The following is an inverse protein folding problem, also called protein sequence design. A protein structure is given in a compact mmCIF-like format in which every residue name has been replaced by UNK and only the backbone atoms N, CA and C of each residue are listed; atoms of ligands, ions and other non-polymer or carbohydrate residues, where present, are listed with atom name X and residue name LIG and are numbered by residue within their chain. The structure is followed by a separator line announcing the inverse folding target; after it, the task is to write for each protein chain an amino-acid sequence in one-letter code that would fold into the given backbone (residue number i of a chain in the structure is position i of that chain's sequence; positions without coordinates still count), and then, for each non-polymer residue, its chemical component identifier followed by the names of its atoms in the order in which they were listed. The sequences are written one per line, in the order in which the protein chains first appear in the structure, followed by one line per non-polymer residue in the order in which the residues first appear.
data_IF_730694108849
#
_entry.id   IF_730694108849
#
_cell.length_a   1.000
_cell.length_b   1.000
_cell.length_c   1.000
_cell.angle_alpha   90.00
_cell.angle_beta   90.00
_cell.angle_gamma   90.00
#
_symmetry.space_group_name_H-M   'P 1'
#
loop_
_entity.id
_entity.type
_entity.pdbx_description
1 polymer ?
#
# COMPACT_ATOMS: atom_id res chain seq x y z
N UNK A 1 -9.75 -29.72 -8.26
CA UNK A 1 -9.83 -29.50 -6.96
C UNK A 1 -8.34 -29.38 -6.51
N UNK A 2 -7.69 -28.18 -5.29
CA UNK A 2 -6.48 -27.98 -4.92
C UNK A 2 -6.74 -28.79 -3.64
N UNK A 3 -6.22 -30.65 -4.03
CA UNK A 3 -6.34 -31.26 -2.98
C UNK A 3 -5.15 -31.56 -1.84
N UNK A 4 -4.18 -30.24 -1.42
CA UNK A 4 -3.67 -30.35 -0.45
C UNK A 4 -3.69 -30.02 0.65
N UNK A 5 -2.82 -30.75 1.50
CA UNK A 5 -3.07 -30.83 3.11
C UNK A 5 -2.98 -29.02 3.55
N UNK A 6 -3.12 -28.11 3.25
CA UNK A 6 -3.38 -26.99 3.49
C UNK A 6 -3.91 -26.65 5.08
N UNK A 7 -3.54 -26.38 5.89
CA UNK A 7 -3.98 -25.55 6.91
C UNK A 7 -5.04 -24.72 6.57
N UNK A 8 -5.46 -24.02 5.83
CA UNK A 8 -6.52 -23.34 5.44
C UNK A 8 -7.79 -24.18 5.01
N UNK A 9 -7.67 -24.95 4.38
CA UNK A 9 -8.48 -25.90 3.61
C UNK A 9 -8.99 -26.69 4.64
N UNK A 10 -8.76 -27.05 5.55
CA UNK A 10 -9.35 -27.91 7.11
C UNK A 10 -10.15 -26.60 7.85
N UNK A 11 -9.33 -25.87 7.92
CA UNK A 11 -9.80 -24.73 9.28
C UNK A 11 -10.84 -23.33 8.23
N UNK A 12 -11.04 -23.21 7.07
CA UNK A 12 -11.79 -22.68 6.39
C UNK A 12 -11.33 -21.12 6.65
N UNK A 13 -10.62 -20.58 7.53
CA UNK A 13 -10.19 -19.36 8.00
C UNK A 13 -8.25 -19.03 7.40
N UNK A 14 -8.15 -17.97 6.82
CA UNK A 14 -6.66 -16.97 6.43
C UNK A 14 -6.46 -16.17 7.39
N UNK A 15 -5.51 -16.26 8.00
CA UNK A 15 -4.59 -15.76 9.43
C UNK A 15 -4.31 -14.39 8.72
N UNK A 16 -4.24 -13.11 8.73
CA UNK A 16 -3.29 -12.48 8.16
C UNK A 16 -2.67 -11.41 9.17
N UNK A 17 -1.68 -11.44 9.55
CA UNK A 17 -0.94 -10.77 10.83
C UNK A 17 -0.02 -9.53 10.47
N UNK A 18 0.52 -9.85 9.53
CA UNK A 18 1.19 -8.73 8.67
C UNK A 18 0.67 -7.12 8.58
N UNK A 19 -0.48 -7.38 8.23
CA UNK A 19 -1.06 -5.58 8.06
C UNK A 19 -2.22 -5.37 9.01
N UNK A 20 -2.68 -4.28 9.06
CA UNK A 20 -3.29 -3.56 10.10
C UNK A 20 -4.81 -4.28 9.31
N UNK A 21 -6.01 -4.25 10.26
CA UNK A 21 -6.90 -4.53 9.89
C UNK A 21 -7.56 -3.46 9.06
N UNK A 22 -7.41 -2.43 9.20
CA UNK A 22 -7.93 -1.21 8.08
C UNK A 22 -7.34 -1.38 6.80
N UNK A 23 -6.20 -1.79 6.45
CA UNK A 23 -5.44 -2.39 5.25
C UNK A 23 -6.56 -3.45 4.52
N UNK A 24 -6.37 -4.47 5.26
CA UNK A 24 -7.45 -5.63 4.89
C UNK A 24 -8.70 -5.45 4.59
N UNK A 25 -9.11 -4.69 5.21
CA UNK A 25 -10.54 -4.41 5.03
C UNK A 25 -11.10 -3.53 3.60
N UNK A 26 -9.86 -2.45 3.44
CA UNK A 26 -9.98 -1.56 2.26
C UNK A 26 -9.52 -2.52 1.20
N UNK A 27 -8.61 -3.78 1.00
CA UNK A 27 -8.60 -4.43 0.22
C UNK A 27 -9.73 -5.40 -0.07
N UNK A 28 -10.42 -6.08 0.60
CA UNK A 28 -11.78 -6.65 0.74
C UNK A 28 -12.88 -5.59 0.23
N UNK A 29 -12.44 -4.17 0.42
CA UNK A 29 -13.40 -3.06 -0.40
C UNK A 29 -13.42 -3.51 -1.73
N UNK A 30 -11.91 -3.12 -2.41
CA UNK A 30 -11.33 -3.27 -3.74
C UNK A 30 -11.81 -4.25 -4.02
N UNK A 31 -11.96 -5.81 -3.88
CA UNK A 31 -12.36 -6.15 -4.18
C UNK A 31 -14.01 -6.56 -4.78
N UNK A 32 -14.40 -5.93 -4.50
CA UNK A 32 -16.24 -5.86 -4.66
C UNK A 32 -16.23 -4.81 -5.71
N UNK A 33 -15.88 -3.17 -5.12
CA UNK A 33 -16.64 -1.91 -5.71
C UNK A 33 -14.67 -1.42 -6.57
N UNK A 34 -13.42 -2.18 -6.59
CA UNK A 34 -12.59 -1.70 -7.63
C UNK A 34 -11.85 -0.20 -6.84
N UNK A 35 -12.13 0.50 -5.56
CA UNK A 35 -12.27 1.32 -5.29
C UNK A 35 -12.24 1.35 -3.75
N UNK A 36 -10.92 1.67 -2.88
CA UNK A 36 -10.70 1.88 -1.74
C UNK A 36 -10.65 3.21 -1.48
N UNK A 37 -10.78 3.42 0.08
CA UNK A 37 -10.49 4.36 0.84
C UNK A 37 -10.00 4.52 2.74
N UNK A 38 -9.39 5.63 2.89
CA UNK A 38 -8.62 5.71 3.92
C UNK A 38 -9.57 6.03 5.28
N UNK A 39 -10.25 5.04 5.82
CA UNK A 39 -11.81 5.47 6.96
C UNK A 39 -11.12 5.45 8.58
N UNK A 40 -9.28 5.39 8.51
CA UNK A 40 -8.99 5.58 9.86
C UNK A 40 -8.10 6.75 10.05
N UNK A 41 -8.07 7.55 9.57
CA UNK A 41 -7.42 8.71 9.65
C UNK A 41 -5.97 9.00 9.46
N UNK A 42 -5.16 7.95 9.49
CA UNK A 42 -3.76 7.57 8.69
C UNK A 42 -3.69 8.67 7.72
N UNK A 43 -2.64 9.02 7.74
CA UNK A 43 -2.23 9.90 6.73
C UNK A 43 -1.90 9.19 5.53
N UNK A 44 -2.77 9.77 4.25
CA UNK A 44 -3.33 9.12 3.32
C UNK A 44 -1.75 8.46 2.16
N UNK A 45 -0.29 9.11 2.52
CA UNK A 45 0.50 8.90 1.68
C UNK A 45 1.22 7.68 2.30
N UNK A 46 0.87 7.64 3.83
CA UNK A 46 1.48 6.33 4.64
C UNK A 46 0.29 5.13 4.87
N UNK A 47 -1.23 5.32 4.59
CA UNK A 47 -2.17 4.11 4.41
C UNK A 47 -2.11 4.03 2.53
N UNK A 48 -1.83 4.62 1.71
CA UNK A 48 -1.60 4.06 0.34
C UNK A 48 -0.15 3.64 -0.20
N UNK A 49 0.70 4.18 0.70
CA UNK A 49 2.04 3.06 1.05
C UNK A 49 1.94 1.65 1.63
N UNK A 50 0.92 1.34 2.74
CA UNK A 50 1.04 0.03 2.79
C UNK A 50 -0.54 -0.70 2.06
N UNK A 51 -1.40 -0.24 1.28
CA UNK A 51 -2.31 -0.52 0.11
C UNK A 51 -1.17 -1.25 -0.88
N UNK A 52 -0.18 -0.46 -1.10
CA UNK A 52 0.86 -0.84 -2.17
C UNK A 52 1.20 -2.24 -1.44
N UNK A 53 1.95 -2.31 -0.48
CA UNK A 53 2.43 -3.38 -0.26
C UNK A 53 1.26 -4.58 -0.11
N UNK A 54 0.14 -4.22 0.42
CA UNK A 54 -0.61 -5.53 0.65
C UNK A 54 -0.82 -6.03 -1.01
N UNK A 55 -1.10 -5.41 -1.87
CA UNK A 55 -1.13 -5.38 -3.12
C UNK A 55 -0.15 -5.99 -3.91
N UNK A 56 1.01 -5.89 -3.20
CA UNK A 56 2.15 -6.80 -4.11
C UNK A 56 2.46 -8.36 -2.75
N UNK A 57 2.40 -7.95 -2.18
CA UNK A 57 2.72 -9.28 -0.82
C UNK A 57 0.95 -10.53 -1.84
N UNK A 58 0.35 -9.47 -2.19
CA UNK A 58 -0.60 -11.20 -2.62
C UNK A 58 -1.26 -10.81 -4.13
N UNK A 59 -0.33 -10.32 -5.20
CA UNK A 59 -0.29 -10.64 -6.64
C UNK A 59 -1.45 -9.69 -6.94
N UNK A 60 -1.84 -8.72 -6.33
CA UNK A 60 -3.18 -8.04 -6.80
C UNK A 60 -2.43 -6.94 -8.05
N UNK A 61 -2.19 -6.90 -8.64
CA UNK A 61 -1.58 -6.08 -9.82
C UNK A 61 -3.21 -4.73 -10.16
N UNK A 62 -3.52 -4.68 -10.18
CA UNK A 62 -4.80 -3.68 -10.21
C UNK A 62 -5.03 -2.98 -8.49
N UNK A 63 -5.10 -3.34 -7.84
CA UNK A 63 -4.76 -2.52 -6.35
C UNK A 63 -3.41 -1.67 -6.23
N UNK A 64 -2.30 -2.90 -6.66
CA UNK A 64 -0.85 -2.53 -6.60
C UNK A 64 -0.79 -0.74 -7.71
N UNK A 65 -1.61 -0.58 -8.55
CA UNK A 65 -1.33 0.47 -9.58
C UNK A 65 -2.76 1.43 -9.18
N UNK A 66 -3.50 1.04 -8.47
CA UNK A 66 -4.60 2.25 -7.76
C UNK A 66 -3.70 2.77 -6.45
N UNK A 67 -3.30 2.17 -5.71
CA UNK A 67 -2.33 2.51 -4.98
C UNK A 67 -1.47 3.48 -4.78
N UNK A 68 -0.93 3.20 -6.15
CA UNK A 68 0.48 4.09 -6.48
C UNK A 68 -0.06 5.07 -7.15
N UNK A 69 -1.32 5.50 -7.73
CA UNK A 69 -1.87 6.76 -8.39
C UNK A 69 -1.83 7.77 -6.76
N UNK A 70 -2.80 7.04 -6.00
CA UNK A 70 -3.39 7.63 -4.88
C UNK A 70 -1.93 7.92 -3.81
N UNK A 71 -1.08 7.43 -3.98
CA UNK A 71 0.09 7.59 -3.09
C UNK A 71 0.94 9.09 -3.87
N UNK A 72 0.91 8.82 -5.67
CA UNK A 72 0.91 10.16 -5.95
C UNK A 72 0.81 11.37 -5.57
N UNK A 73 -0.75 11.43 -5.62
CA UNK A 73 -1.57 12.27 -5.83
C UNK A 73 -1.86 12.89 -3.84
N UNK A 74 -1.21 11.92 -3.14
CA UNK A 74 -1.29 12.25 -1.92
C UNK A 74 0.18 12.88 -1.44
N UNK A 75 1.44 12.28 -2.22
CA UNK A 75 2.63 12.98 -1.87
C UNK A 75 2.94 14.75 -2.22
N UNK A 76 1.80 14.65 -3.49
CA UNK A 76 1.81 15.83 -4.52
C UNK A 76 1.56 17.14 -3.76
N UNK A 77 0.35 16.27 -2.91
CA UNK A 77 -0.71 17.53 -1.90
C UNK A 77 0.07 17.88 -0.58
N UNK A 78 1.01 16.84 0.09
CA UNK A 78 0.98 16.82 1.12
C UNK A 78 2.95 17.14 1.61
N UNK A 79 3.95 17.18 0.51
CA UNK A 79 4.93 17.31 0.56
C UNK A 79 5.50 18.03 1.91
N UNK A 80 4.83 18.78 1.96
CA UNK A 80 5.77 20.17 3.20
C UNK A 80 4.80 19.81 4.26
N UNK A 81 4.31 18.42 4.58
CA UNK A 81 3.70 18.25 6.19
C UNK A 81 4.69 17.16 6.59
N UNK A 82 4.91 17.07 8.01
CA UNK A 82 5.67 16.17 8.55
C UNK A 82 5.74 14.49 8.15
N UNK A 83 4.94 14.37 7.55
CA UNK A 83 4.45 13.28 7.31
C UNK A 83 5.27 12.54 5.95
N UNK A 84 5.69 12.91 5.45
CA UNK A 84 6.38 13.26 4.03
C UNK A 84 7.33 12.64 4.11
N UNK A 85 8.00 13.03 4.87
CA UNK A 85 9.79 12.27 5.29
C UNK A 85 9.48 10.82 6.01
N UNK A 86 8.41 10.36 6.93
CA UNK A 86 7.97 9.30 7.43
C UNK A 86 6.86 8.19 6.19
N UNK A 87 6.31 8.68 5.29
CA UNK A 87 6.26 7.71 3.93
C UNK A 87 7.49 7.86 3.33
N UNK A 88 8.38 8.62 3.01
CA UNK A 88 9.66 8.29 2.24
C UNK A 88 10.20 6.94 2.98
N UNK A 89 10.50 7.30 3.98
CA UNK A 89 11.32 6.20 5.10
C UNK A 89 10.30 4.76 4.84
N UNK A 90 9.22 4.65 5.16
CA UNK A 90 7.98 3.47 4.70
C UNK A 90 8.52 3.00 3.84
N UNK A 91 8.45 3.44 2.30
CA UNK A 91 8.26 3.08 1.28
C UNK A 91 9.79 2.41 0.93
N UNK A 92 10.98 2.91 1.36
CA UNK A 92 11.86 2.25 1.43
C UNK A 92 11.98 0.89 1.90
N UNK A 93 11.51 1.20 3.43
CA UNK A 93 11.43 -0.12 4.28
C UNK A 93 10.42 -1.11 4.13
N UNK A 94 9.20 -1.05 3.23
CA UNK A 94 8.24 -1.94 2.72
C UNK A 94 8.55 -2.23 0.68
N UNK A 95 9.31 -1.68 0.58
CA UNK A 95 9.91 -2.13 -1.23
C UNK A 95 11.17 -2.63 -0.73
N UNK A 96 11.05 -3.47 -1.76
CA UNK A 96 12.46 -4.18 -2.52
C UNK A 96 13.71 -3.03 -3.20
N UNK A 97 14.66 -3.13 -3.50
CA UNK A 97 15.17 -1.86 -4.57
C UNK A 97 14.93 -2.24 -5.98
N UNK A 98 14.61 -3.10 -6.07
CA UNK A 98 14.08 -3.17 -7.64
C UNK A 98 12.48 -2.73 -8.05
N UNK A 99 11.75 -2.72 -6.89
CA UNK A 99 10.54 -1.95 -6.74
C UNK A 99 10.30 -0.67 -7.06
N UNK A 100 10.78 0.12 -7.80
CA UNK A 100 11.05 2.01 -8.45
C UNK A 100 9.60 2.29 -8.25
N UNK A 101 8.30 1.48 -7.91
CA UNK A 101 7.12 2.32 -8.39
C UNK A 101 6.80 3.18 -7.42
N UNK A 102 6.86 3.40 -5.85
CA UNK A 102 6.58 4.41 -5.27
C UNK A 102 8.15 5.34 -4.85
N UNK A 103 9.30 4.70 -5.01
CA UNK A 103 10.21 4.93 -4.82
C UNK A 103 10.82 6.26 -5.62
N UNK A 104 10.57 5.71 -6.78
CA UNK A 104 10.44 7.10 -8.00
C UNK A 104 9.72 8.29 -7.74
N UNK A 105 8.56 8.12 -6.72
CA UNK A 105 7.34 9.23 -6.87
C UNK A 105 8.08 10.08 -5.79
N UNK A 106 8.70 9.28 -4.45
CA UNK A 106 9.22 10.19 -3.67
C UNK A 106 10.62 10.85 -3.99
N UNK A 107 11.47 10.61 -4.74
CA UNK A 107 12.44 11.23 -5.37
C UNK A 107 12.49 11.98 -5.99
N UNK A 108 11.12 11.96 -7.17
CA UNK A 108 10.85 13.11 -7.93
C UNK A 108 10.17 14.14 -6.89
N UNK A 109 9.40 14.13 -6.16
CA UNK A 109 8.54 14.87 -5.47
C UNK A 109 9.93 15.79 -4.50
N UNK A 110 10.79 15.24 -3.90
CA UNK A 110 12.16 15.74 -3.13
C UNK A 110 12.41 16.67 -3.68
N UNK A 111 13.19 16.32 -5.37
CA UNK A 111 13.71 16.70 -5.75
C UNK A 111 13.22 17.96 -6.55
N UNK A 112 12.02 18.19 -6.53
CA UNK A 112 11.28 19.28 -7.30
C UNK A 112 11.22 20.42 -5.83
N UNK A 113 11.54 19.94 -4.67
CA UNK A 113 11.04 21.10 -3.89
C UNK A 113 12.23 21.12 -2.96
N UNK A 114 13.14 20.21 -3.38
CA UNK A 114 14.56 20.57 -2.38
C UNK A 114 15.07 22.34 -3.09
N UNK A 115 15.38 23.19 -2.48
CA UNK A 115 16.19 24.17 -2.38
C UNK A 115 17.83 24.29 -2.70
#
# INVERSE_FOLDING_TARGET
MLNGNWKESSEGNVEIKDFDPGVVDAMLRFFYSFEYDNTQGTPHMIFDAHMYQIADKYDIAALKTESKKKFELSIANGWATDDFPVAANLVYVLTPSEDRGLRDLVVEIARKNID
#
